data_IF_761221184732
#
_entry.id   IF_761221184732
#
_cell.length_a   1.000
_cell.length_b   1.000
_cell.length_c   1.000
_cell.angle_alpha   90.00
_cell.angle_beta   90.00
_cell.angle_gamma   90.00
#
_symmetry.space_group_name_H-M   'P 1'
#
loop_
_entity.id
_entity.type
_entity.pdbx_description
1 polymer ?
#
# COMPACT_ATOMS: atom_id res chain seq x y z
N UNK A 1 21.36 -10.75 6.66
CA UNK A 1 21.36 -10.80 5.27
C UNK A 1 20.51 -11.97 4.77
N UNK A 2 19.56 -11.54 3.71
CA UNK A 2 19.06 -12.89 3.06
C UNK A 2 19.38 -12.95 2.00
N UNK A 3 19.63 -12.63 0.99
CA UNK A 3 19.96 -12.88 -0.24
C UNK A 3 21.13 -11.72 -0.90
N UNK A 4 21.34 -12.13 -2.16
CA UNK A 4 22.41 -11.19 -2.94
C UNK A 4 21.56 -11.14 -4.68
N UNK A 5 21.37 -10.19 -4.61
CA UNK A 5 20.72 -9.87 -6.45
C UNK A 5 21.70 -9.56 -7.23
N UNK A 6 22.43 -9.67 -8.37
CA UNK A 6 23.06 -9.99 -9.09
C UNK A 6 22.50 -9.55 -10.19
N UNK A 7 22.82 -8.87 -11.45
CA UNK A 7 22.19 -8.61 -12.37
C UNK A 7 23.70 -7.86 -13.49
N UNK A 8 23.83 -8.60 -14.47
CA UNK A 8 24.57 -8.28 -15.17
C UNK A 8 23.78 -7.60 -17.05
N UNK A 9 24.32 -6.90 -17.82
CA UNK A 9 24.28 -6.66 -19.19
C UNK A 9 25.34 -6.33 -20.22
N UNK A 10 25.83 -5.90 -21.34
CA UNK A 10 26.29 -5.19 -21.96
C UNK A 10 26.52 -4.08 -21.94
N UNK A 11 25.59 -3.10 -21.31
CA UNK A 11 26.22 -1.55 -20.81
C UNK A 11 25.70 -1.46 -19.79
N UNK A 12 26.37 -0.42 -19.21
CA UNK A 12 25.71 -0.48 -17.73
C UNK A 12 24.60 0.42 -17.20
N UNK A 13 24.06 0.39 -18.37
CA UNK A 13 22.53 1.05 -18.68
C UNK A 13 21.68 -0.16 -18.69
N UNK A 14 21.93 -1.36 -19.58
CA UNK A 14 21.42 -2.69 -19.20
C UNK A 14 21.26 -3.25 -18.06
N UNK A 15 22.43 -2.79 -17.40
CA UNK A 15 22.53 -3.89 -16.21
C UNK A 15 21.55 -3.33 -15.06
N UNK A 16 21.73 -1.94 -15.28
CA UNK A 16 20.29 -1.46 -14.29
C UNK A 16 18.90 -1.89 -14.14
N UNK A 17 18.53 -1.47 -15.74
CA UNK A 17 17.03 -2.14 -16.34
C UNK A 17 17.31 -3.56 -15.44
N UNK A 18 17.81 -4.23 -16.19
CA UNK A 18 17.49 -5.46 -15.43
C UNK A 18 17.92 -5.87 -14.36
N UNK A 19 18.11 -4.92 -13.53
CA UNK A 19 18.20 -5.27 -12.18
C UNK A 19 16.93 -4.66 -11.60
N UNK A 20 16.70 -3.45 -12.07
CA UNK A 20 14.79 -2.57 -11.45
C UNK A 20 14.08 -3.39 -11.82
N UNK A 21 14.18 -4.63 -13.05
CA UNK A 21 12.94 -5.33 -13.56
C UNK A 21 12.97 -6.93 -12.48
N UNK A 22 14.65 -7.24 -12.50
CA UNK A 22 14.67 -8.18 -10.71
C UNK A 22 14.02 -7.94 -9.53
N UNK A 23 14.13 -6.38 -9.00
CA UNK A 23 14.02 -6.41 -7.90
C UNK A 23 12.02 -6.10 -8.25
N UNK A 24 11.52 -5.38 -9.12
CA UNK A 24 10.15 -5.75 -9.42
C UNK A 24 9.57 -6.62 -9.15
N UNK A 25 10.16 -7.85 -9.62
CA UNK A 25 10.09 -9.03 -9.38
C UNK A 25 10.35 -10.67 -8.38
N UNK A 26 11.15 -9.27 -7.67
CA UNK A 26 11.51 -10.24 -6.38
C UNK A 26 10.50 -9.93 -5.02
N UNK A 27 9.52 -11.21 -4.87
CA UNK A 27 8.52 -11.05 -4.04
C UNK A 27 9.09 -11.66 -2.59
N UNK A 28 8.92 -10.96 -1.33
CA UNK A 28 9.06 -10.83 -0.09
C UNK A 28 8.04 -10.70 0.82
N UNK A 29 7.35 -11.63 1.23
CA UNK A 29 6.38 -11.56 2.64
C UNK A 29 6.74 -11.89 3.82
N UNK A 30 6.03 -10.84 5.04
CA UNK A 30 6.18 -10.97 6.35
C UNK A 30 7.24 -10.31 6.80
N UNK A 31 8.07 -9.47 6.32
CA UNK A 31 9.44 -8.94 6.72
C UNK A 31 9.70 -7.48 5.79
N UNK A 32 10.30 -6.52 6.18
CA UNK A 32 10.35 -5.46 5.55
C UNK A 32 11.94 -5.58 5.51
N UNK A 33 12.10 -4.87 3.96
CA UNK A 33 13.36 -5.17 3.34
C UNK A 33 13.79 -4.20 2.52
N UNK A 34 15.07 -4.02 2.10
CA UNK A 34 15.77 -3.21 1.38
C UNK A 34 15.47 -2.91 -0.24
N UNK A 35 14.59 -3.88 -0.67
CA UNK A 35 14.31 -3.82 -1.96
C UNK A 35 13.82 -2.46 -2.59
N UNK A 36 13.15 -1.62 -1.87
CA UNK A 36 12.50 -0.09 -2.35
C UNK A 36 13.86 0.90 -2.35
N UNK A 37 14.81 0.36 -1.29
CA UNK A 37 15.59 1.38 -1.28
C UNK A 37 17.02 1.06 -2.13
N UNK A 38 16.87 -0.49 -3.02
CA UNK A 38 17.59 -0.47 -4.16
C UNK A 38 17.00 -0.12 -5.39
N UNK A 39 15.69 -0.14 -5.56
CA UNK A 39 14.92 0.71 -6.56
C UNK A 39 15.07 2.09 -6.51
N UNK A 40 15.31 3.17 -5.41
CA UNK A 40 15.59 4.30 -5.46
C UNK A 40 16.92 4.71 -5.50
N UNK A 41 17.97 3.93 -5.50
CA UNK A 41 19.20 4.26 -5.90
C UNK A 41 19.45 4.00 -7.32
N UNK A 42 18.78 2.89 -8.14
CA UNK A 42 19.03 2.75 -9.42
C UNK A 42 18.04 3.65 -10.37
N UNK A 43 17.60 4.60 -9.60
CA UNK A 43 16.65 5.43 -10.46
C UNK A 43 17.33 6.81 -10.28
N UNK A 44 17.64 6.95 -9.22
CA UNK A 44 18.75 8.10 -8.75
C UNK A 44 19.46 9.01 -10.08
N UNK A 45 19.52 9.96 -9.95
CA UNK A 45 20.16 10.46 -11.46
C UNK A 45 21.69 10.43 -11.25
N UNK A 46 22.43 10.54 -10.16
CA UNK A 46 23.13 11.04 -9.78
C UNK A 46 24.41 9.58 -10.01
N UNK A 47 23.31 8.19 -9.55
CA UNK A 47 23.82 6.55 -9.56
C UNK A 47 23.75 6.18 -11.17
N UNK A 48 22.97 6.76 -12.08
CA UNK A 48 22.92 6.34 -13.62
C UNK A 48 23.62 7.45 -14.10
N UNK A 49 24.30 8.34 -13.60
CA UNK A 49 25.05 8.90 -14.53
C UNK A 49 26.45 8.59 -13.68
N UNK A 50 26.82 8.10 -13.04
CA UNK A 50 28.05 7.75 -11.95
C UNK A 50 29.12 8.89 -11.33
N UNK A 51 28.26 9.89 -11.08
CA UNK A 51 28.43 11.03 -10.74
C UNK A 51 28.39 11.03 -8.82
N UNK A 52 28.86 10.01 -8.14
CA UNK A 52 28.22 10.10 -7.13
C UNK A 52 29.72 9.46 -5.96
N UNK A 53 29.87 9.53 -4.94
CA UNK A 53 30.91 9.07 -3.95
C UNK A 53 30.34 8.09 -2.81
N UNK A 54 30.96 8.14 -1.97
CA UNK A 54 31.08 7.74 -0.49
C UNK A 54 29.70 8.01 0.46
N UNK A 55 29.20 9.78 -0.03
CA UNK A 55 28.69 10.24 0.96
C UNK A 55 26.93 9.99 -0.36
N UNK A 56 26.91 9.55 -1.03
CA UNK A 56 25.89 9.31 -1.89
C UNK A 56 24.48 9.66 -1.10
N UNK A 57 24.59 8.66 0.28
CA UNK A 57 23.77 8.42 1.25
C UNK A 57 22.98 9.61 1.82
N UNK A 58 24.11 9.75 2.34
CA UNK A 58 23.95 11.47 3.22
C UNK A 58 23.33 12.40 2.09
N UNK A 59 23.71 12.92 1.36
CA UNK A 59 23.54 13.51 0.23
C UNK A 59 21.83 13.72 -0.49
N UNK A 60 21.98 12.47 -0.70
CA UNK A 60 20.58 11.56 -1.71
C UNK A 60 19.47 11.18 -1.39
N UNK A 61 19.22 10.61 -0.37
CA UNK A 61 18.68 9.47 0.56
C UNK A 61 17.63 10.74 1.81
N UNK A 62 16.74 10.55 2.16
CA UNK A 62 16.14 10.55 3.35
C UNK A 62 14.76 9.42 3.28
N UNK A 63 14.90 9.17 4.65
CA UNK A 63 13.41 7.93 4.50
C UNK A 63 12.29 8.28 3.91
N UNK A 64 11.91 9.72 4.09
CA UNK A 64 10.39 9.85 3.71
C UNK A 64 10.07 9.91 2.15
N UNK A 65 11.73 9.25 1.08
CA UNK A 65 11.42 8.89 -0.17
C UNK A 65 10.73 7.71 -0.23
N UNK A 66 10.95 6.72 0.43
CA UNK A 66 10.45 5.68 0.85
C UNK A 66 8.77 5.34 1.39
N UNK A 67 8.51 6.24 1.47
CA UNK A 67 7.02 6.56 2.11
C UNK A 67 6.25 6.15 1.18
N UNK A 68 5.14 5.34 1.00
CA UNK A 68 4.12 4.84 0.27
C UNK A 68 3.62 6.84 -0.06
N UNK A 69 3.43 7.05 -1.31
CA UNK A 69 3.03 8.63 -1.51
C UNK A 69 1.83 8.69 -1.19
N UNK A 70 1.34 9.65 -0.11
CA UNK A 70 -0.06 10.18 -0.03
C UNK A 70 -0.51 10.00 -1.96
N UNK A 71 -1.97 9.22 -1.90
CA UNK A 71 -2.74 9.64 -3.90
C UNK A 71 -2.89 10.98 -3.90
N UNK A 72 -2.30 11.10 -5.20
CA UNK A 72 -2.55 12.34 -5.66
C UNK A 72 -4.20 13.25 -5.47
N UNK A 73 -4.24 13.91 -5.10
CA UNK A 73 -5.65 14.53 -5.44
C UNK A 73 -6.38 14.20 -6.32
N UNK A 74 -5.81 13.94 -7.95
CA UNK A 74 -6.57 13.29 -8.39
C UNK A 74 -7.29 11.58 -8.26
N UNK A 75 -6.00 11.30 -7.90
CA UNK A 75 -6.57 9.67 -7.27
C UNK A 75 -7.46 9.47 -5.86
N UNK A 76 -7.26 10.16 -4.98
CA UNK A 76 -7.96 10.33 -4.22
C UNK A 76 -9.29 10.81 -4.78
N UNK A 77 -9.94 11.73 -5.45
CA UNK A 77 -11.05 11.88 -5.72
C UNK A 77 -11.89 10.59 -6.35
N UNK A 78 -10.89 10.05 -7.34
CA UNK A 78 -11.39 8.84 -8.04
C UNK A 78 -11.79 7.88 -7.18
N UNK A 79 -10.96 7.73 -6.41
CA UNK A 79 -10.99 6.21 -5.40
C UNK A 79 -12.49 7.03 -4.21
N UNK A 80 -12.53 8.08 -4.09
CA UNK A 80 -13.77 8.60 -3.15
C UNK A 80 -15.01 8.66 -3.77
N UNK A 81 -15.11 8.57 -5.54
CA UNK A 81 -16.30 8.41 -6.16
C UNK A 81 -16.34 7.20 -6.74
N UNK A 82 -15.33 6.20 -6.55
CA UNK A 82 -15.45 4.82 -6.32
C UNK A 82 -16.57 4.25 -5.32
N UNK A 83 -15.52 4.71 -3.96
CA UNK A 83 -16.22 4.17 -2.75
C UNK A 83 -17.93 4.51 -3.04
N UNK A 84 -18.18 5.54 -2.97
CA UNK A 84 -20.04 6.21 -3.20
C UNK A 84 -20.37 5.38 -4.08
N UNK A 85 -19.97 5.55 -5.57
CA UNK A 85 -20.87 4.04 -6.10
C UNK A 85 -21.05 3.21 -5.58
N UNK A 86 -19.93 2.57 -5.09
CA UNK A 86 -20.22 0.86 -4.61
C UNK A 86 -20.97 0.95 -3.21
N UNK A 87 -20.72 1.94 -2.20
CA UNK A 87 -21.90 2.38 -0.99
C UNK A 87 -23.47 2.31 -1.35
N UNK A 88 -23.29 3.12 -2.25
CA UNK A 88 -24.59 3.43 -3.40
C UNK A 88 -25.43 2.29 -4.02
N UNK A 89 -24.74 0.95 -4.28
CA UNK A 89 -25.21 -0.27 -5.15
C UNK A 89 -25.65 -1.04 -3.71
N UNK A 90 -25.11 -1.02 -2.69
CA UNK A 90 -25.60 -1.69 -1.34
C UNK A 90 -27.11 -0.89 -0.45
N UNK A 91 -27.65 -0.04 -1.25
CA UNK A 91 -28.38 0.65 -0.61
C UNK A 91 -30.08 -0.49 -1.30
N UNK A 92 -30.58 -1.32 -0.77
CA UNK A 92 -32.20 -1.75 -0.80
C UNK A 92 -32.99 -0.72 -0.68
N UNK A 93 -33.78 -0.06 -1.33
CA UNK A 93 -34.34 0.72 -0.79
C UNK A 93 -35.86 0.09 -0.60
N UNK A 94 -36.24 0.08 0.79
CA UNK A 94 -36.98 -1.00 1.49
C UNK A 94 -38.26 0.63 2.17
N UNK A 95 -39.49 1.00 1.49
CA UNK A 95 -40.30 1.94 1.41
C UNK A 95 -41.02 2.03 3.41
N UNK A 96 -40.59 3.18 4.19
CA UNK A 96 -41.28 3.56 5.02
C UNK A 96 -42.67 3.67 5.18
N UNK A 97 -43.28 2.51 5.78
CA UNK A 97 -44.52 1.99 6.45
C UNK A 97 -44.87 2.41 7.84
N UNK A 98 -44.99 3.77 7.98
CA UNK A 98 -45.82 4.12 8.79
C UNK A 98 -46.90 3.05 9.62
N UNK A 99 -46.78 2.57 10.34
CA UNK A 99 -48.11 2.16 11.26
C UNK A 99 -47.20 1.26 12.84
N UNK A 100 -47.54 1.31 13.59
CA UNK A 100 -47.79 0.28 14.85
C UNK A 100 -46.41 -0.11 15.70
N UNK A 101 -47.13 0.88 17.03
CA UNK A 101 -46.44 0.29 18.32
C UNK A 101 -45.11 -0.14 18.92
N UNK A 102 -44.97 0.52 19.91
CA UNK A 102 -43.40 0.51 20.40
C UNK A 102 -43.47 -0.73 21.42
N UNK A 103 -42.33 -1.63 20.77
CA UNK A 103 -41.92 -2.75 21.59
C UNK A 103 -40.61 -2.85 21.86
N UNK A 104 -40.05 -2.56 23.03
CA UNK A 104 -38.49 -2.31 23.23
C UNK A 104 -38.18 -3.92 23.17
N UNK A 105 -37.59 -4.64 21.93
CA UNK A 105 -36.69 -5.88 22.13
C UNK A 105 -36.04 -5.57 23.01
N UNK A 106 -35.47 -6.72 24.14
CA UNK A 106 -34.68 -6.82 24.78
C UNK A 106 -33.52 -7.76 24.16
N UNK A 107 -32.44 -7.08 23.96
CA UNK A 107 -31.06 -8.08 23.75
C UNK A 107 -31.05 -9.17 24.10
N UNK A 108 -30.81 -10.31 23.49
CA UNK A 108 -30.67 -11.68 23.98
C UNK A 108 -29.70 -11.70 24.16
N UNK A 109 -28.30 -11.22 24.28
CA UNK A 109 -27.31 -11.30 25.23
C UNK A 109 -27.86 -11.38 26.79
N UNK A 110 -28.56 -10.18 26.80
CA UNK A 110 -28.82 -10.30 28.33
C UNK A 110 -29.42 -11.61 29.09
N UNK A 111 -30.74 -12.30 28.11
CA UNK A 111 -31.01 -13.39 28.44
C UNK A 111 -30.16 -14.95 28.60
N UNK A 112 -29.21 -14.93 27.99
CA UNK A 112 -28.24 -15.98 28.39
C UNK A 112 -26.86 -15.19 29.60
N UNK A 113 -27.09 -14.50 30.38
CA UNK A 113 -26.03 -14.12 31.42
C UNK A 113 -26.52 -14.60 32.76
N UNK A 114 -27.57 -14.74 32.63
CA UNK A 114 -27.97 -15.25 34.02
C UNK A 114 -28.96 -16.40 34.55
N UNK A 115 -28.03 -17.57 33.97
CA UNK A 115 -27.68 -18.79 34.19
C UNK A 115 -28.30 -19.27 35.64
N UNK A 116 -29.81 -19.27 35.75
CA UNK A 116 -30.58 -19.93 36.84
C UNK A 116 -31.37 -20.82 35.96
N UNK A 117 -31.32 -22.28 36.54
CA UNK A 117 -32.32 -22.92 36.48
C UNK A 117 -33.74 -23.09 37.06
#
# INVERSE_FOLDING_TARGET
MIAKLVAYGATRQEAIERMLRAIAEYQITGIETTLPFGTFVLKHPAFVSGNFDTNFIRDHFSPAVLAPGMPDEGTAQVAAALVAMLLNEKKPAAPVTTEGTAEAVGSGWRRNRLGVR
#
